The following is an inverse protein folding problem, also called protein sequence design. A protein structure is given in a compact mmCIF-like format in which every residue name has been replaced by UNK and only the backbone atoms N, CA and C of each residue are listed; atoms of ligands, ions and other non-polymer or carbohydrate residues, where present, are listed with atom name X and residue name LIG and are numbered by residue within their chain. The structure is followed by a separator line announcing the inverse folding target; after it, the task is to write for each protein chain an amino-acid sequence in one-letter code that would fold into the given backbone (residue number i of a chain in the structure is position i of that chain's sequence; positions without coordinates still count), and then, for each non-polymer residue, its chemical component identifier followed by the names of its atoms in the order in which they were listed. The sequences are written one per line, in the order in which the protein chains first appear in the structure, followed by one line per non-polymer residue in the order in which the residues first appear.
data_IF_060834054904
#
_entry.id   IF_060834054904
#
_cell.length_a   1.000
_cell.length_b   1.000
_cell.length_c   1.000
_cell.angle_alpha   90.00
_cell.angle_beta   90.00
_cell.angle_gamma   90.00
#
_symmetry.space_group_name_H-M   'P 1'
#
loop_
_entity.id
_entity.type
_entity.pdbx_description
1 polymer ?
#
# COMPACT_ATOMS: atom_id res chain seq x y z
N UNK A 1 -3.22 -18.85 -2.15
CA UNK A 1 -2.43 -18.20 -3.02
C UNK A 1 -0.98 -18.18 -3.43
N UNK A 2 -0.41 -18.53 -4.35
CA UNK A 2 0.88 -18.61 -4.99
C UNK A 2 2.14 -17.98 -4.11
N UNK A 3 2.32 -18.92 -3.08
CA UNK A 3 4.09 -17.95 -2.38
C UNK A 3 4.44 -17.06 -3.34
N UNK A 4 4.76 -17.24 -4.96
CA UNK A 4 5.28 -16.26 -5.34
C UNK A 4 4.69 -15.08 -5.25
N UNK A 5 3.24 -14.98 -5.06
CA UNK A 5 2.71 -13.68 -4.97
C UNK A 5 2.98 -13.19 -3.90
N UNK A 6 3.13 -13.82 -2.75
CA UNK A 6 3.51 -12.45 -1.37
C UNK A 6 4.81 -11.85 -1.33
N UNK A 7 5.94 -12.28 -2.40
CA UNK A 7 7.25 -12.21 -2.82
C UNK A 7 7.78 -11.89 -4.05
N UNK A 8 6.79 -10.93 -4.74
CA UNK A 8 7.24 -9.94 -5.87
C UNK A 8 8.97 -9.62 -5.81
N UNK A 9 9.97 -10.12 -6.73
CA UNK A 9 11.43 -9.48 -6.25
C UNK A 9 11.53 -9.39 -5.33
N UNK A 10 11.57 -10.04 -4.03
CA UNK A 10 11.98 -9.98 -2.85
C UNK A 10 13.11 -10.20 -2.53
N UNK A 11 13.87 -10.58 -3.01
CA UNK A 11 15.73 -10.15 -3.60
C UNK A 11 16.05 -9.09 -3.25
N UNK A 12 15.00 -7.87 -4.72
CA UNK A 12 15.62 -6.31 -4.60
C UNK A 12 14.77 -5.96 -3.77
N UNK A 13 13.53 -5.86 -3.45
CA UNK A 13 13.11 -5.05 -2.31
C UNK A 13 13.26 -5.66 -0.81
N UNK A 14 14.45 -5.43 -0.28
CA UNK A 14 15.15 -4.95 0.85
C UNK A 14 15.74 -4.33 1.39
N UNK A 15 16.23 -4.12 2.49
CA UNK A 15 16.31 -2.81 3.21
C UNK A 15 17.97 -2.23 2.83
N UNK A 16 18.64 -2.87 2.66
CA UNK A 16 20.18 -2.59 1.66
C UNK A 16 19.93 -1.84 0.31
N UNK A 17 18.23 -1.77 -0.60
CA UNK A 17 18.10 -1.60 -1.48
C UNK A 17 17.69 -0.15 -1.71
N UNK A 18 17.88 -0.10 -0.49
CA UNK A 18 16.57 1.73 -0.37
C UNK A 18 17.81 2.62 -0.52
N UNK A 19 17.45 3.83 -1.15
CA UNK A 19 18.09 4.88 -1.94
C UNK A 19 18.11 5.89 -1.66
N UNK A 20 15.97 6.26 -1.59
CA UNK A 20 15.22 7.43 -0.98
C UNK A 20 14.25 7.53 -0.72
N UNK A 21 13.80 8.49 -0.41
CA UNK A 21 11.71 8.32 -0.34
C UNK A 21 11.47 9.53 -0.62
N UNK A 22 9.65 9.61 -0.83
CA UNK A 22 9.14 11.03 -1.01
C UNK A 22 8.24 10.80 0.22
N UNK A 23 7.85 12.34 0.33
CA UNK A 23 6.70 12.39 1.49
C UNK A 23 7.44 12.61 3.12
N UNK A 24 6.40 12.04 4.11
CA UNK A 24 6.81 12.02 5.41
C UNK A 24 7.21 10.36 5.56
N UNK A 25 8.20 10.30 6.40
CA UNK A 25 8.33 8.79 6.64
C UNK A 25 7.72 8.49 7.45
N UNK A 26 6.77 8.73 8.03
CA UNK A 26 5.76 8.46 9.35
C UNK A 26 4.24 8.10 8.70
N UNK A 27 4.23 8.43 7.28
CA UNK A 27 2.96 9.13 6.67
C UNK A 27 3.20 8.70 5.59
N UNK A 28 3.06 6.62 5.08
CA UNK A 28 3.13 6.11 4.11
C UNK A 28 3.74 6.86 3.01
N UNK A 29 5.07 6.79 2.84
CA UNK A 29 6.20 7.50 1.79
C UNK A 29 6.43 6.65 0.63
N UNK A 30 6.42 6.97 -0.22
CA UNK A 30 7.01 6.17 -1.83
C UNK A 30 8.40 5.52 -1.51
N UNK A 31 9.15 4.67 -1.53
CA UNK A 31 9.99 3.94 -1.08
C UNK A 31 11.11 3.62 -2.13
N UNK A 32 12.30 4.34 -2.69
CA UNK A 32 12.92 3.99 -3.56
C UNK A 32 14.23 3.13 -3.17
N UNK A 33 14.11 1.94 -4.38
CA UNK A 33 15.07 1.11 -4.43
C UNK A 33 16.06 0.73 -5.59
N UNK A 34 17.55 1.15 -4.99
CA UNK A 34 18.43 0.80 -6.64
C UNK A 34 19.54 -0.49 -6.02
N UNK A 35 19.77 -1.07 -6.81
CA UNK A 35 21.04 -2.23 -7.13
C UNK A 35 21.64 -1.67 -8.23
N UNK A 36 23.11 -2.19 -8.13
CA UNK A 36 24.23 -1.53 -8.95
C UNK A 36 24.48 -3.41 -8.98
N UNK A 37 24.45 -3.71 -10.60
CA UNK A 37 24.80 -5.08 -10.56
C UNK A 37 26.10 -5.78 -11.42
N UNK A 38 26.57 -6.48 -11.43
CA UNK A 38 28.02 -6.91 -11.54
C UNK A 38 28.32 -6.52 -12.63
N UNK A 39 27.74 -6.65 -13.86
CA UNK A 39 27.26 -6.01 -15.40
C UNK A 39 27.61 -4.62 -15.44
N UNK A 40 27.29 -3.89 -14.56
CA UNK A 40 26.79 -2.14 -14.85
C UNK A 40 26.05 -1.73 -14.87
N UNK A 41 24.94 -2.91 -14.99
CA UNK A 41 23.50 -2.81 -15.07
C UNK A 41 22.86 -2.20 -14.06
N UNK A 42 21.47 -1.70 -13.82
CA UNK A 42 20.64 -0.93 -12.35
C UNK A 42 19.89 -1.32 -12.14
N UNK A 43 19.35 -1.97 -11.38
CA UNK A 43 18.17 -2.67 -11.13
C UNK A 43 17.36 -1.48 -10.26
N UNK A 44 16.22 -1.19 -10.72
CA UNK A 44 15.42 0.05 -9.27
C UNK A 44 13.87 -0.10 -9.87
N UNK A 45 13.60 0.56 -8.78
CA UNK A 45 12.25 0.33 -8.53
C UNK A 45 11.55 1.02 -7.15
N UNK A 46 9.95 1.34 -7.20
CA UNK A 46 9.92 1.83 -6.00
C UNK A 46 9.17 1.37 -5.45
N UNK A 47 7.99 1.62 -4.06
CA UNK A 47 7.12 1.38 -3.02
C UNK A 47 6.24 2.52 -2.91
N UNK A 48 5.21 2.69 -3.73
CA UNK A 48 4.06 3.63 -3.13
C UNK A 48 3.28 3.25 -1.75
N UNK A 49 3.07 3.60 -0.85
CA UNK A 49 2.58 3.04 0.24
C UNK A 49 0.93 3.66 0.82
N UNK A 50 0.90 4.94 0.18
CA UNK A 50 -0.92 5.12 0.39
C UNK A 50 -0.68 6.22 -0.97
N UNK A 51 -1.93 6.53 -1.81
CA UNK A 51 -2.52 7.65 -2.31
C UNK A 51 -4.06 7.88 -2.14
N UNK A 52 -4.46 8.90 -1.56
CA UNK A 52 -5.53 9.39 -1.26
C UNK A 52 -6.56 8.58 -2.83
N UNK A 53 -6.61 9.39 -3.93
CA UNK A 53 -6.67 9.18 -5.09
C UNK A 53 -6.85 8.30 -6.06
N UNK A 54 -5.63 7.63 -5.88
CA UNK A 54 -5.35 6.54 -6.81
C UNK A 54 -4.61 4.96 -6.10
N UNK A 55 -5.84 3.84 -5.69
CA UNK A 55 -5.58 3.20 -5.04
C UNK A 55 -4.57 2.10 -5.93
N UNK A 56 -5.16 2.02 -7.49
CA UNK A 56 -4.14 0.96 -8.34
C UNK A 56 -2.42 1.43 -8.28
N UNK A 57 -2.19 2.57 -7.81
CA UNK A 57 -0.53 2.71 -7.91
C UNK A 57 -0.04 2.50 -6.09
N UNK A 58 -0.71 1.91 -5.76
CA UNK A 58 -0.43 1.32 -4.12
C UNK A 58 0.35 -0.16 -4.81
N UNK A 59 1.65 0.01 -4.19
CA UNK A 59 2.25 -1.45 -4.38
C UNK A 59 3.77 -1.27 -4.85
N UNK A 60 4.61 -2.52 -4.92
CA UNK A 60 5.73 -2.55 -5.36
C UNK A 60 5.51 -2.14 -7.55
N UNK A 61 6.32 -1.38 -7.84
CA UNK A 61 6.67 -0.80 -8.73
C UNK A 61 7.42 -2.70 -9.25
N UNK A 62 7.48 -2.43 -11.25
CA UNK A 62 7.74 -3.24 -11.66
C UNK A 62 9.29 -3.03 -11.26
N UNK A 63 10.03 -4.17 -11.32
CA UNK A 63 11.53 -3.84 -11.64
C UNK A 63 12.22 -3.85 -12.68
N UNK A 64 12.90 -2.86 -13.15
CA UNK A 64 13.03 -2.56 -14.48
C UNK A 64 14.99 -2.63 -14.27
N UNK A 65 16.14 -2.51 -15.21
CA UNK A 65 17.10 -2.50 -15.52
C UNK A 65 17.26 -2.13 -16.46
N UNK A 66 18.23 -0.69 -16.40
CA UNK A 66 18.72 -0.19 -17.39
C UNK A 66 20.12 0.77 -16.95
N UNK A 67 21.40 0.59 -17.31
CA UNK A 67 22.89 1.63 -16.80
C UNK A 67 22.21 2.44 -16.52
N UNK A 68 21.60 3.03 -17.55
CA UNK A 68 21.80 4.98 -17.61
C UNK A 68 20.35 5.71 -16.39
N UNK A 69 20.34 4.57 -15.79
CA UNK A 69 18.67 5.04 -14.17
C UNK A 69 19.48 6.01 -13.88
N UNK A 70 18.93 7.59 -13.38
CA UNK A 70 19.07 7.75 -12.37
C UNK A 70 17.71 8.52 -11.34
N UNK A 71 17.88 8.90 -10.13
CA UNK A 71 17.41 9.56 -9.47
C UNK A 71 17.44 10.72 -9.02
N UNK A 72 16.65 11.95 -9.30
CA UNK A 72 17.58 12.84 -9.32
C UNK A 72 16.31 14.32 -8.33
N UNK A 73 16.41 14.94 -8.02
CA UNK A 73 15.33 16.17 -7.47
C UNK A 73 16.05 17.62 -8.53
N UNK A 74 15.30 17.69 -9.37
CA UNK A 74 14.84 18.84 -10.47
C UNK A 74 13.50 19.97 -10.46
N UNK A 75 14.02 21.25 -10.95
CA UNK A 75 13.08 22.04 -10.94
C UNK A 75 12.24 22.03 -12.05
N UNK A 76 11.04 21.72 -12.47
CA UNK A 76 10.08 21.75 -13.35
C UNK A 76 8.93 22.17 -13.31
N UNK A 77 8.11 23.00 -14.19
CA UNK A 77 7.66 24.11 -14.12
C UNK A 77 7.31 24.91 -13.26
N UNK A 78 8.64 24.94 -12.06
CA UNK A 78 8.22 25.83 -10.89
C UNK A 78 8.39 25.48 -9.63
N UNK A 79 7.92 23.83 -10.02
CA UNK A 79 8.20 22.93 -8.55
C UNK A 79 9.21 21.89 -8.54
N UNK A 80 9.58 21.62 -7.12
CA UNK A 80 10.68 21.13 -6.83
C UNK A 80 10.25 20.09 -6.55
N UNK A 81 11.02 19.03 -7.92
CA UNK A 81 10.44 17.07 -7.43
C UNK A 81 11.50 16.62 -7.79
N UNK A 82 11.72 14.94 -7.14
CA UNK A 82 12.48 14.02 -7.83
C UNK A 82 11.34 13.97 -9.01
N UNK A 83 12.71 13.04 -9.86
CA UNK A 83 12.29 12.46 -11.35
C UNK A 83 13.23 11.52 -11.29
N UNK A 84 12.53 10.13 -12.11
CA UNK A 84 13.18 9.24 -12.47
C UNK A 84 13.67 9.46 -13.76
N UNK A 85 14.68 9.03 -14.48
CA UNK A 85 15.24 8.84 -15.59
C UNK A 85 15.91 7.44 -16.24
N UNK A 86 15.40 7.36 -17.91
CA UNK A 86 16.42 6.31 -18.13
C UNK A 86 16.48 7.13 -19.50
N UNK A 87 18.02 7.00 -19.81
CA UNK A 87 18.24 7.10 -21.31
C UNK A 87 17.97 8.88 -21.67
N UNK A 88 18.15 9.73 -20.52
CA UNK A 88 17.90 10.95 -20.12
C UNK A 88 16.26 11.23 -20.30
N UNK A 89 15.60 10.27 -20.37
CA UNK A 89 14.00 10.34 -20.56
C UNK A 89 13.67 10.50 -18.77
N UNK A 90 12.22 11.15 -18.84
CA UNK A 90 11.50 11.09 -17.98
C UNK A 90 10.75 9.95 -17.83
N UNK A 91 11.16 8.84 -16.63
CA UNK A 91 9.94 8.03 -16.94
C UNK A 91 9.03 8.09 -16.08
N UNK A 92 9.59 8.50 -14.32
CA UNK A 92 8.28 8.71 -13.51
C UNK A 92 9.00 10.07 -12.77
N UNK A 93 7.98 11.31 -13.04
CA UNK A 93 7.55 12.40 -11.75
C UNK A 93 6.99 11.95 -10.56
N UNK A 94 7.92 12.14 -9.39
CA UNK A 94 7.06 12.40 -8.40
C UNK A 94 6.03 13.57 -8.00
N UNK A 95 5.80 13.94 -6.71
CA UNK A 95 5.25 15.00 -6.71
C UNK A 95 6.03 15.69 -5.28
N UNK A 96 6.72 15.83 -5.44
CA UNK A 96 7.94 16.60 -4.45
C UNK A 96 9.03 15.95 -4.39
N UNK A 97 9.77 16.53 -3.58
CA UNK A 97 12.02 15.78 -3.55
C UNK A 97 11.36 14.91 -3.03
N UNK A 98 12.39 14.00 -3.17
CA UNK A 98 12.98 12.75 -2.28
C UNK A 98 14.04 13.31 -1.20
N UNK A 99 13.96 12.74 -0.54
CA UNK A 99 14.66 12.86 0.73
C UNK A 99 16.31 11.46 0.67
N UNK A 100 17.43 11.23 -0.19
CA UNK A 100 18.31 10.57 -0.08
C UNK A 100 18.41 9.95 1.17
N UNK A 101 18.44 8.56 1.24
CA UNK A 101 18.94 7.60 2.43
C UNK A 101 20.27 7.32 2.16
N UNK A 102 21.34 7.50 3.03
CA UNK A 102 22.58 7.16 3.27
C UNK A 102 22.70 5.31 3.38
N UNK A 103 24.08 5.00 3.34
CA UNK A 103 24.09 3.96 3.46
C UNK A 103 24.52 3.21 4.83
N UNK A 104 24.07 4.49 5.84
CA UNK A 104 24.53 3.97 7.37
C UNK A 104 22.86 4.07 8.22
N UNK A 105 22.17 5.01 7.47
CA UNK A 105 21.12 5.17 7.92
C UNK A 105 19.99 4.22 8.19
N UNK A 106 20.25 3.54 9.20
CA UNK A 106 20.05 2.10 9.40
C UNK A 106 18.42 2.61 10.07
N UNK A 107 18.25 3.39 10.91
CA UNK A 107 17.03 3.67 12.03
C UNK A 107 15.62 4.44 10.70
N UNK A 108 16.25 5.40 9.59
CA UNK A 108 15.33 5.39 8.86
C UNK A 108 15.25 4.38 7.28
N UNK A 109 16.07 3.32 7.19
CA UNK A 109 15.81 2.17 6.69
C UNK A 109 15.10 1.07 7.27
N UNK A 110 14.94 1.24 8.79
CA UNK A 110 14.52 -0.17 9.44
C UNK A 110 12.69 0.48 9.73
N UNK A 111 12.61 1.92 9.23
CA UNK A 111 11.12 2.46 9.26
C UNK A 111 10.43 2.29 8.11
N UNK A 112 11.52 2.88 7.15
CA UNK A 112 10.88 2.28 5.58
C UNK A 112 10.89 1.14 5.10
N UNK A 113 11.16 -0.09 5.37
CA UNK A 113 11.22 -1.26 5.48
C UNK A 113 10.05 -2.03 6.02
N UNK A 114 9.32 -1.26 6.83
CA UNK A 114 8.01 -1.63 6.90
C UNK A 114 7.47 -1.45 5.61
N UNK A 115 7.18 -1.08 4.35
CA UNK A 115 6.61 -0.72 3.56
C UNK A 115 6.77 -1.82 2.21
N UNK A 116 8.18 -2.89 2.39
CA UNK A 116 8.20 -4.14 2.20
C UNK A 116 7.52 -4.84 2.60
N UNK A 117 7.00 -5.10 4.07
CA UNK A 117 6.18 -6.05 4.80
C UNK A 117 4.71 -5.81 4.29
N UNK A 118 4.47 -4.69 3.84
CA UNK A 118 2.79 -4.23 3.98
C UNK A 118 2.90 -4.72 2.31
N UNK A 119 3.61 -4.03 1.65
CA UNK A 119 3.52 -4.18 -0.04
C UNK A 119 4.06 -5.26 -0.75
N UNK A 120 3.53 -6.79 -0.69
CA UNK A 120 4.24 -7.49 -1.24
C UNK A 120 3.93 -8.25 -2.64
N UNK A 121 3.17 -7.90 -3.15
CA UNK A 121 3.16 -7.59 -5.31
C UNK A 121 3.41 -6.61 -5.42
N UNK A 122 3.84 -6.42 -7.01
CA UNK A 122 3.92 -5.74 -8.02
C UNK A 122 2.46 -4.70 -7.86
N UNK A 123 2.19 -3.75 -8.12
CA UNK A 123 1.13 -2.70 -8.39
C UNK A 123 0.18 -3.18 -9.44
N UNK A 124 -0.89 -2.97 -8.99
CA UNK A 124 -2.02 -4.03 -10.09
C UNK A 124 -2.12 -3.45 -11.60
N UNK A 125 -1.31 -2.19 -11.77
CA UNK A 125 -1.44 -1.29 -12.68
C UNK A 125 -0.62 -1.66 -14.02
N UNK A 126 0.59 -2.94 -13.52
CA UNK A 126 0.96 -3.87 -14.66
C UNK A 126 0.04 -5.27 -15.07
N UNK A 127 -1.25 -5.09 -15.22
CA UNK A 127 -2.04 -5.95 -14.76
C UNK A 127 -2.20 -7.28 -16.25
N UNK A 128 -1.49 -6.72 -17.08
CA UNK A 128 -1.49 -7.37 -18.62
C UNK A 128 -0.30 -8.63 -17.96
N UNK A 129 0.66 -7.99 -17.54
CA UNK A 129 1.61 -9.25 -17.37
C UNK A 129 1.10 -10.15 -15.98
N UNK A 130 0.67 -9.52 -15.20
CA UNK A 130 -0.15 -10.38 -14.06
C UNK A 130 -1.50 -10.88 -14.28
N UNK A 131 -2.04 -10.39 -15.07
CA UNK A 131 -3.28 -11.57 -15.33
C UNK A 131 -2.78 -12.63 -16.23
N UNK A 132 -1.75 -12.34 -17.27
CA UNK A 132 -1.27 -13.50 -17.73
C UNK A 132 -0.39 -14.51 -16.77
N UNK A 133 0.18 -13.78 -15.77
CA UNK A 133 0.99 -14.96 -15.38
C UNK A 133 -0.11 -15.50 -13.96
N UNK A 134 -1.34 -14.91 -13.49
CA UNK A 134 -2.03 -15.89 -12.89
C UNK A 134 -2.69 -16.67 -13.63
N UNK A 135 -2.75 -16.30 -14.56
CA UNK A 135 -3.89 -17.77 -15.90
C UNK A 135 -1.93 -18.80 -16.26
N UNK A 136 -1.10 -18.23 -16.22
CA UNK A 136 -0.08 -19.65 -16.34
C UNK A 136 0.05 -20.27 -14.66
N UNK A 137 -0.08 -19.26 -13.94
CA UNK A 137 -0.39 -20.52 -12.25
C UNK A 137 -1.77 -21.36 -11.82
N UNK A 138 -2.19 -20.68 -12.67
CA UNK A 138 -3.60 -21.10 -12.32
C UNK A 138 -3.70 -22.41 -13.41
N UNK A 139 -3.62 -22.93 -14.72
CA UNK A 139 -3.40 -23.67 -15.56
C UNK A 139 -2.88 -24.76 -14.90
N UNK A 140 -1.34 -24.44 -13.81
CA UNK A 140 -0.57 -25.50 -13.17
C UNK A 140 -1.26 -26.45 -12.00
N UNK A 141 -2.33 -25.60 -11.48
CA UNK A 141 -3.15 -25.95 -9.90
C UNK A 141 -3.79 -27.36 -10.87
N UNK A 142 -3.58 -28.65 -9.99
CA UNK A 142 -4.25 -30.28 -10.45
C UNK A 142 -5.75 -30.52 -10.50
N UNK A 143 -5.89 -29.00 -9.25
CA UNK A 143 -7.42 -29.59 -8.85
C UNK A 143 -8.72 -28.35 -9.50
N UNK A 144 -9.62 -28.92 -10.26
CA UNK A 144 -10.16 -28.16 -11.33
C UNK A 144 -11.17 -27.44 -9.97
N UNK A 145 -11.44 -27.84 -9.05
CA UNK A 145 -12.37 -26.87 -8.02
C UNK A 145 -11.16 -25.75 -7.57
N UNK A 146 -10.34 -25.76 -6.92
CA UNK A 146 -8.94 -24.75 -7.26
C UNK A 146 -8.49 -23.80 -7.80
N UNK A 147 -8.55 -24.56 -9.63
CA UNK A 147 -8.46 -23.36 -10.52
C UNK A 147 -9.71 -22.36 -10.32
N UNK A 148 -10.98 -23.55 -10.34
CA UNK A 148 -11.74 -22.65 -10.54
C UNK A 148 -12.01 -21.23 -9.60
N UNK A 149 -11.72 -21.63 -8.37
CA UNK A 149 -11.79 -20.62 -7.35
C UNK A 149 -10.64 -19.61 -7.99
N UNK A 150 -9.79 -19.68 -7.88
CA UNK A 150 -8.71 -18.82 -8.27
C UNK A 150 -8.98 -17.69 -9.79
N UNK A 151 -9.98 -18.29 -10.68
CA UNK A 151 -10.33 -17.81 -11.79
C UNK A 151 -11.06 -16.97 -11.50
N UNK A 152 -12.36 -16.90 -10.19
CA UNK A 152 -12.84 -16.21 -10.08
C UNK A 152 -12.54 -14.92 -9.27
N UNK A 153 -11.68 -15.47 -8.50
CA UNK A 153 -10.94 -14.10 -7.87
C UNK A 153 -10.22 -13.77 -8.73
N UNK A 154 -9.82 -13.83 -9.52
CA UNK A 154 -8.86 -13.21 -10.48
C UNK A 154 -10.17 -12.34 -11.56
N UNK A 155 -10.90 -12.66 -12.12
CA UNK A 155 -11.69 -12.08 -12.69
C UNK A 155 -12.24 -10.87 -11.93
N UNK A 156 -12.32 -10.86 -10.59
CA UNK A 156 -12.97 -10.07 -9.86
C UNK A 156 -11.90 -8.87 -9.39
N UNK A 157 -10.53 -9.29 -9.69
CA UNK A 157 -9.95 -8.92 -9.45
C UNK A 157 -9.66 -7.57 -10.84
N UNK A 158 -9.93 -8.29 -11.87
CA UNK A 158 -9.71 -7.89 -13.29
C UNK A 158 -10.54 -6.72 -13.51
N UNK A 159 -11.69 -7.23 -12.20
CA UNK A 159 -13.38 -5.91 -12.72
C UNK A 159 -13.12 -4.40 -12.05
N UNK A 160 -12.13 -4.81 -10.79
CA UNK A 160 -12.00 -3.88 -9.90
C UNK A 160 -10.49 -2.58 -10.24
N UNK A 161 -9.80 -3.53 -11.76
CA UNK A 161 -8.73 -2.68 -11.76
C UNK A 161 -9.52 -2.32 -13.13
N UNK A 162 -10.17 -2.55 -13.80
CA UNK A 162 -11.06 -2.53 -15.28
C UNK A 162 -11.67 -0.92 -14.86
N UNK A 163 -12.42 -0.77 -13.91
CA UNK A 163 -13.38 0.14 -12.95
C UNK A 163 -12.41 1.55 -12.75
N UNK A 164 -11.21 1.28 -12.42
CA UNK A 164 -10.21 2.35 -11.90
C UNK A 164 -9.59 3.24 -13.04
N UNK A 165 -9.30 1.84 -14.03
CA UNK A 165 -8.61 2.43 -15.64
C UNK A 165 -9.35 3.14 -16.28
N UNK A 166 -10.97 3.29 -16.49
CA UNK A 166 -11.57 2.99 -17.74
C UNK A 166 -11.62 4.53 -17.56
N UNK A 167 -11.23 5.50 -16.51
CA UNK A 167 -11.52 6.95 -16.60
C UNK A 167 -10.39 7.71 -16.88
N UNK A 168 -9.12 6.88 -15.71
CA UNK A 168 -7.66 7.08 -15.61
C UNK A 168 -6.81 7.15 -17.17
N UNK A 169 -7.31 5.58 -18.06
CA UNK A 169 -5.92 5.58 -19.43
C UNK A 169 -6.93 4.85 -20.19
N UNK A 170 -7.69 5.35 -21.04
CA UNK A 170 -8.52 5.00 -21.97
C UNK A 170 -7.69 4.08 -23.11
N UNK A 171 -6.55 4.64 -23.43
CA UNK A 171 -5.93 3.39 -24.52
C UNK A 171 -5.73 2.13 -23.74
N UNK A 172 -5.51 1.88 -22.19
CA UNK A 172 -5.16 0.25 -22.41
C UNK A 172 -6.57 -0.30 -21.86
N UNK A 173 -7.63 0.64 -22.07
CA UNK A 173 -9.18 -0.44 -21.35
C UNK A 173 -9.26 -1.35 -22.65
N UNK A 174 -8.59 -1.25 -24.25
CA UNK A 174 -8.64 -2.26 -24.87
C UNK A 174 -8.44 -3.29 -24.80
N UNK A 175 -7.00 -3.58 -24.13
CA UNK A 175 -6.10 -4.86 -23.76
C UNK A 175 -7.03 -5.85 -22.88
N UNK A 176 -7.20 -4.92 -21.59
CA UNK A 176 -8.24 -5.06 -20.54
C UNK A 176 -9.27 -5.94 -20.96
N UNK A 177 -10.37 -5.36 -21.96
CA UNK A 177 -11.48 -6.03 -22.41
C UNK A 177 -10.84 -6.88 -22.90
N UNK A 178 -10.46 -7.20 -23.74
CA UNK A 178 -9.61 -8.33 -24.94
C UNK A 178 -9.22 -9.43 -23.41
N UNK A 179 -8.56 -9.49 -22.80
CA UNK A 179 -8.08 -10.12 -21.40
C UNK A 179 -9.31 -10.29 -20.97
N UNK A 180 -10.57 -10.06 -20.37
CA UNK A 180 -11.51 -10.01 -19.56
C UNK A 180 -12.31 -11.04 -20.58
N UNK A 181 -12.59 -10.68 -21.97
CA UNK A 181 -13.01 -11.75 -22.51
C UNK A 181 -12.26 -12.82 -22.75
N UNK A 182 -11.50 -13.19 -23.21
CA UNK A 182 -10.17 -14.59 -22.70
C UNK A 182 -10.40 -14.82 -21.95
N UNK A 183 -10.34 -14.49 -20.54
CA UNK A 183 -10.67 -15.17 -19.49
C UNK A 183 -12.25 -15.79 -19.43
N UNK A 184 -13.11 -14.71 -19.60
CA UNK A 184 -14.32 -15.61 -20.34
C UNK A 184 -14.32 -16.74 -21.06
N UNK A 185 -13.56 -16.71 -21.83
CA UNK A 185 -13.72 -17.82 -23.10
C UNK A 185 -13.11 -18.94 -22.46
N UNK A 186 -11.40 -18.66 -21.62
CA UNK A 186 -11.07 -19.94 -21.67
C UNK A 186 -11.59 -20.59 -20.13
N UNK A 187 -12.92 -19.89 -19.18
CA UNK A 187 -12.99 -20.10 -18.00
C UNK A 187 -14.55 -20.94 -18.71
N UNK A 188 -15.35 -20.60 -19.89
CA UNK A 188 -16.20 -22.13 -20.27
C UNK A 188 -17.65 -21.39 -19.48
N UNK A 189 -18.74 -21.58 -20.37
CA UNK A 189 -20.24 -20.88 -19.88
C UNK A 189 -20.40 -21.75 -18.57
N UNK A 190 -20.14 -22.94 -18.29
CA UNK A 190 -20.45 -23.50 -16.65
C UNK A 190 -20.05 -22.85 -16.08
N UNK A 191 -18.55 -22.74 -15.94
CA UNK A 191 -18.37 -21.70 -14.93
C UNK A 191 -18.89 -20.57 -14.20
N UNK A 192 -19.08 -20.42 -15.35
CA UNK A 192 -19.96 -18.66 -15.23
C UNK A 192 -21.23 -18.68 -14.43
N UNK A 193 -22.35 -20.08 -14.65
CA UNK A 193 -22.70 -20.12 -14.20
C UNK A 193 -22.59 -20.47 -12.64
N UNK A 194 -21.64 -21.40 -12.44
CA UNK A 194 -21.29 -22.01 -11.22
C UNK A 194 -21.26 -20.66 -10.24
N UNK A 195 -20.39 -19.45 -10.61
CA UNK A 195 -19.88 -18.33 -10.19
C UNK A 195 -21.08 -17.41 -9.65
N UNK A 196 -21.79 -16.90 -10.53
CA UNK A 196 -23.30 -16.50 -10.51
C UNK A 196 -24.08 -17.09 -9.70
N UNK A 197 -24.44 -18.27 -9.93
CA UNK A 197 -25.08 -19.26 -8.48
C UNK A 197 -24.54 -19.24 -7.19
N UNK A 198 -22.80 -19.15 -7.02
CA UNK A 198 -22.63 -18.83 -5.56
C UNK A 198 -22.38 -17.49 -5.56
N UNK A 199 -22.53 -15.96 -5.75
CA UNK A 199 -22.63 -14.59 -5.79
C UNK A 199 -24.35 -14.93 -5.34
N UNK A 200 -25.01 -15.64 -5.74
CA UNK A 200 -26.77 -15.60 -5.77
C UNK A 200 -26.80 -16.43 -4.01
N UNK A 201 -25.90 -17.33 -3.60
CA UNK A 201 -25.89 -18.01 -2.08
C UNK A 201 -25.32 -16.85 -1.55
N UNK A 202 -24.06 -16.71 -1.77
CA UNK A 202 -23.51 -15.43 -0.70
C UNK A 202 -24.48 -14.28 -0.29
N UNK A 203 -25.16 -13.64 -1.12
CA UNK A 203 -26.03 -12.73 -1.03
C UNK A 203 -27.10 -13.41 -0.16
N UNK A 204 -27.98 -13.87 -0.74
CA UNK A 204 -29.01 -14.38 0.20
C UNK A 204 -28.50 -15.25 1.72
N UNK A 205 -27.16 -15.63 1.73
CA UNK A 205 -26.64 -15.70 2.71
C UNK A 205 -26.63 -14.54 4.24
N UNK A 206 -26.27 -13.23 3.21
CA UNK A 206 -25.76 -12.36 4.19
C UNK A 206 -27.35 -11.65 4.23
N UNK A 207 -28.28 -11.51 3.66
CA UNK A 207 -29.55 -11.38 3.64
C UNK A 207 -30.20 -12.03 5.15
N UNK A 208 -29.82 -13.56 4.84
CA UNK A 208 -30.54 -14.00 6.08
C UNK A 208 -29.85 -13.77 7.59
N UNK A 209 -28.73 -12.96 7.64
CA UNK A 209 -27.65 -12.92 8.85
C UNK A 209 -28.30 -11.81 9.03
N UNK A 210 -28.65 -10.70 8.46
CA UNK A 210 -28.89 -9.32 8.31
C UNK A 210 -30.83 -9.54 9.17
N UNK A 211 -31.58 -10.53 8.92
CA UNK A 211 -32.65 -10.58 8.88
C UNK A 211 -32.60 -11.36 10.15
N UNK A 212 -31.53 -12.27 10.90
CA UNK A 212 -31.29 -12.76 12.19
C UNK A 212 -31.54 -11.55 13.04
N UNK A 213 -30.52 -10.65 12.62
CA UNK A 213 -29.72 -9.84 13.84
C UNK A 213 -31.36 -8.69 13.96
N UNK A 214 -32.19 -8.18 13.03
CA UNK A 214 -33.24 -7.87 13.40
C UNK A 214 -34.30 -8.50 14.29
N UNK A 215 -34.59 -9.46 14.23
CA UNK A 215 -35.33 -10.46 14.71
C UNK A 215 -34.96 -10.76 16.42
N UNK A 216 -33.42 -10.15 16.33
CA UNK A 216 -32.65 -10.53 17.77
C UNK A 216 -33.27 -8.91 18.49
N UNK A 217 -32.72 -7.96 17.66
CA UNK A 217 -33.43 -6.77 18.12
C UNK A 217 -34.44 -6.30 18.48
N UNK A 218 -35.50 -6.93 17.72
CA UNK A 218 -37.11 -6.87 18.30
C UNK A 218 -37.49 -7.64 19.55
N UNK A 219 -36.87 -8.82 20.35
CA UNK A 219 -36.98 -10.02 21.28
C UNK A 219 -36.45 -9.38 22.54
N UNK A 220 -35.30 -8.42 22.37
CA UNK A 220 -34.98 -7.95 23.24
C UNK A 220 -35.69 -6.44 23.93
N UNK A 221 -36.76 -5.96 23.12
CA UNK A 221 -37.75 -5.08 23.50
C UNK A 221 -38.82 -5.63 24.62
N UNK A 222 -38.06 -6.68 25.85
CA UNK A 222 -38.76 -7.01 27.20
C UNK A 222 -38.74 -4.83 27.81
N UNK A 223 -39.80 -4.52 27.65
CA UNK A 223 -40.07 -3.22 28.65
C UNK A 223 -39.28 -3.67 29.97
N UNK A 224 -38.21 -2.78 30.27
CA UNK A 224 -37.78 -2.63 31.65
C UNK A 224 -38.51 -1.04 31.79
N UNK A 225 -39.54 -1.47 32.68
CA UNK A 225 -40.23 -0.44 32.92
C UNK A 225 -39.43 0.48 34.09
N UNK A 226 -38.59 1.39 33.93
CA UNK A 226 -37.80 1.36 35.06
C UNK A 226 -38.94 2.23 35.69
N UNK A 227 -39.53 1.79 37.09
CA UNK A 227 -40.21 2.54 38.12
C UNK A 227 -39.35 3.40 38.77
N UNK A 228 -39.31 5.02 38.86
CA UNK A 228 -38.93 5.60 39.64
C UNK A 228 -38.15 5.64 40.73
N UNK A 229 -36.76 5.86 40.74
CA UNK A 229 -35.84 6.16 42.22
C UNK A 229 -35.70 7.47 42.30
N UNK A 230 -36.53 7.64 42.72
CA UNK A 230 -36.37 9.97 43.35
C UNK A 230 -35.57 9.90 44.41
N UNK A 231 -34.75 10.57 44.45
CA UNK A 231 -34.20 11.49 45.98
C UNK A 231 -32.70 11.60 45.62
N UNK A 232 -31.71 12.63 45.96
CA UNK A 232 -31.86 13.48 46.71
C UNK A 232 -31.24 15.01 46.33
N UNK A 233 -31.50 15.67 46.44
CA UNK A 233 -30.58 17.13 46.70
C UNK A 233 -29.65 17.50 47.39
N UNK A 234 -28.17 17.53 47.40
CA UNK A 234 -27.35 18.80 47.98
C UNK A 234 -26.50 19.55 47.23
N UNK A 235 -26.43 21.05 46.79
CA UNK A 235 -26.54 22.15 47.47
C UNK A 235 -24.73 22.27 47.44
N UNK A 236 -24.30 23.35 46.81
CA UNK A 236 -23.48 23.99 47.39
C UNK A 236 -22.09 24.12 47.49
N UNK A 237 -20.80 24.50 46.79
CA UNK A 237 -19.93 25.39 47.41
C UNK A 237 -19.50 25.73 46.28
N UNK A 238 -19.32 27.20 46.16
CA UNK A 238 -18.27 28.48 45.47
C UNK A 238 -17.00 28.08 45.37
N UNK A 239 -16.70 29.47 44.04
CA UNK A 239 -15.52 29.49 43.35
C UNK A 239 -14.28 30.34 44.50
N UNK A 240 -13.23 29.43 44.06
CA UNK A 240 -12.25 30.51 44.14
C UNK A 240 -11.24 30.78 43.09
N UNK A 241 -11.02 32.27 42.82
CA UNK A 241 -10.42 32.70 42.00
C UNK A 241 -8.78 32.89 42.62
N UNK A 242 -7.95 33.35 41.41
CA UNK A 242 -6.79 33.70 41.57
C UNK A 242 -5.54 32.80 41.56
N UNK A 243 -4.61 33.06 41.40
CA UNK A 243 -3.71 34.24 40.77
C UNK A 243 -2.58 33.67 39.46
N UNK A 244 -1.91 34.72 39.18
CA UNK A 244 -0.86 35.16 38.17
C UNK A 244 0.47 34.55 38.86
N UNK A 245 1.54 33.77 38.41
CA UNK A 245 2.70 34.33 38.37
C UNK A 245 3.52 34.12 36.97
N UNK A 246 4.03 35.11 36.43
CA UNK A 246 5.02 34.91 35.27
C UNK A 246 6.71 34.73 36.16
N UNK A 247 7.52 34.47 35.32
CA UNK A 247 8.72 34.88 35.23
C UNK A 247 9.56 33.06 35.23
N UNK A 248 10.66 32.78 34.57
CA UNK A 248 11.52 33.75 33.85
C UNK A 248 13.15 32.89 33.10
N UNK A 249 13.29 33.30 32.42
CA UNK A 249 14.76 33.11 31.82
C UNK A 249 15.86 32.38 32.47
N UNK A 250 16.76 31.28 32.36
CA UNK A 250 17.83 31.22 32.47
C UNK A 250 18.65 30.85 31.36
N UNK A 251 19.31 31.58 30.46
CA UNK A 251 20.33 31.36 29.84
C UNK A 251 21.58 30.88 31.02
N UNK A 252 22.64 29.93 30.77
CA UNK A 252 23.63 29.61 30.72
C UNK A 252 24.27 27.95 30.29
N UNK A 253 25.33 28.58 29.43
CA UNK A 253 26.78 27.35 29.37
C UNK A 253 27.03 26.79 30.24
N UNK A 254 27.17 25.45 29.92
CA UNK A 254 28.68 24.93 30.21
C UNK A 254 29.55 23.95 29.16
N UNK A 255 30.65 24.16 28.91
CA UNK A 255 31.36 23.16 28.56
C UNK A 255 32.08 22.05 29.17
N UNK A 256 32.44 20.99 28.53
CA UNK A 256 33.44 20.11 28.96
C UNK A 256 33.36 18.53 28.00
N UNK A 257 34.63 19.46 27.10
CA UNK A 257 35.67 17.97 26.58
C UNK A 257 35.23 16.74 26.89
N UNK A 258 35.34 15.82 26.28
CA UNK A 258 36.23 14.59 26.14
C UNK A 258 36.94 13.82 24.72
N UNK A 259 37.98 13.89 24.06
CA UNK A 259 38.61 13.51 23.16
C UNK A 259 38.41 12.28 23.66
N UNK A 260 38.68 10.73 22.53
CA UNK A 260 39.35 10.04 22.02
C UNK A 260 39.41 9.71 20.81
N UNK A 261 40.84 9.37 20.84
CA UNK A 261 41.42 8.87 19.10
C UNK A 261 41.15 7.77 19.83
N UNK A 262 41.06 6.64 18.98
CA UNK A 262 41.75 5.27 18.45
C UNK A 262 41.99 5.35 17.13
N UNK A 263 43.07 5.23 17.04
CA UNK A 263 44.04 4.68 16.55
C UNK A 263 44.27 3.02 16.12
N UNK A 264 43.77 2.44 14.95
CA UNK A 264 44.49 0.99 14.53
C UNK A 264 44.89 1.21 13.29
N UNK A 265 46.26 1.30 13.29
CA UNK A 265 47.15 0.85 12.12
C UNK A 265 47.41 -0.96 12.72
N UNK A 266 46.97 -1.58 11.48
CA UNK A 266 48.01 -2.83 10.84
C UNK A 266 47.63 -2.96 9.24
#
# INVERSE_FOLDING_TARGET
MPKERLEYEGDFYVPENIVAYTGDLSNNPTVYFKQIMEDGNIKFGHITQTHERDKINIGREMVESDPTYTLENETIDNEYISVERVNNEIIHPSRGPHTVVGPNDNLIRDELAQSITKHKGCKKMYTRDYIQEQMDFIKQEPKIGDQIEQLADLNQELEEIMDQYVDTYPEHTKDLLQMKSELKGKVGNEYFKLVEERKEQKAALEASKNSKKEKKASKTGRKWSFSSFSRAQNKDKKPKEKSNNASKDNQKSNNNKKKRSFSFKR
#
